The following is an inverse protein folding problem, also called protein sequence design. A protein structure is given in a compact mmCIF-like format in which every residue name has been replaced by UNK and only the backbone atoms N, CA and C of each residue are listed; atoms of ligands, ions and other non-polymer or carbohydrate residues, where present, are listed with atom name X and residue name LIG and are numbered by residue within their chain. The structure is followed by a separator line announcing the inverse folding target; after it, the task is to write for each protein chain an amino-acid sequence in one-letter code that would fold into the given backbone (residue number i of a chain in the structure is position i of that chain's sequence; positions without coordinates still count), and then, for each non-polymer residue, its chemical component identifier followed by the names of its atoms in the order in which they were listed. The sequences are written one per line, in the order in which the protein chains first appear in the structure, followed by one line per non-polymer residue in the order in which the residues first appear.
data_IF_924676065189
#
_entry.id   IF_924676065189
#
_cell.length_a   1.000
_cell.length_b   1.000
_cell.length_c   1.000
_cell.angle_alpha   90.00
_cell.angle_beta   90.00
_cell.angle_gamma   90.00
#
_symmetry.space_group_name_H-M   'P 1'
#
loop_
_entity.id
_entity.type
_entity.pdbx_description
1 polymer ?
#
# COMPACT_ATOMS: atom_id res chain seq x y z
N UNK A 1 -0.73 -50.88 -3.01
CA UNK A 1 -1.49 -49.74 -2.08
C UNK A 1 -0.21 -48.84 -1.46
N UNK A 2 0.75 -49.80 -0.77
CA UNK A 2 1.79 -48.97 0.24
C UNK A 2 2.86 -48.22 -0.66
N UNK A 3 3.30 -48.30 -1.79
CA UNK A 3 4.22 -47.73 -2.61
C UNK A 3 3.21 -46.27 -2.91
N UNK A 4 2.32 -46.04 -3.35
CA UNK A 4 1.55 -44.87 -3.63
C UNK A 4 1.54 -43.85 -2.31
N UNK A 5 0.90 -44.88 -1.03
CA UNK A 5 1.48 -43.67 0.14
C UNK A 5 2.56 -43.76 0.39
N UNK A 6 3.89 -43.91 0.58
CA UNK A 6 4.93 -43.74 0.40
C UNK A 6 5.09 -41.99 -0.47
N UNK A 7 5.08 -41.97 -1.66
CA UNK A 7 5.27 -40.68 -2.56
C UNK A 7 4.47 -40.23 -2.60
N UNK A 8 3.77 -40.40 -1.69
CA UNK A 8 2.17 -39.28 -1.04
C UNK A 8 3.02 -38.65 -0.11
N UNK A 9 3.45 -39.26 0.88
CA UNK A 9 4.35 -38.79 1.88
C UNK A 9 5.80 -37.79 1.95
N UNK A 10 6.24 -38.12 0.47
CA UNK A 10 7.15 -38.00 0.37
C UNK A 10 7.00 -36.22 -0.18
N UNK A 11 5.94 -36.30 -1.85
CA UNK A 11 5.62 -35.23 -1.63
C UNK A 11 4.83 -34.20 -0.89
N UNK A 12 4.14 -34.42 0.47
CA UNK A 12 3.36 -33.48 0.99
C UNK A 12 4.92 -33.29 2.28
N UNK A 13 5.60 -33.97 2.68
CA UNK A 13 6.90 -33.30 3.03
C UNK A 13 7.56 -32.25 2.55
N UNK A 14 7.77 -32.52 0.97
CA UNK A 14 8.34 -31.10 0.13
C UNK A 14 7.61 -30.34 0.16
N UNK A 15 6.20 -29.89 0.08
CA UNK A 15 5.82 -28.91 0.01
C UNK A 15 5.62 -27.94 1.27
N UNK A 16 5.34 -29.22 2.12
CA UNK A 16 5.81 -28.33 3.66
C UNK A 16 6.75 -28.09 3.93
N UNK A 17 8.10 -28.17 3.42
CA UNK A 17 9.31 -27.52 3.68
C UNK A 17 9.49 -26.59 2.91
N UNK A 18 9.29 -26.69 1.65
CA UNK A 18 9.10 -25.14 0.95
C UNK A 18 8.32 -24.37 1.13
N UNK A 19 6.74 -24.57 1.68
CA UNK A 19 6.08 -23.94 2.13
C UNK A 19 6.63 -23.21 3.82
N UNK A 20 7.01 -23.74 4.45
CA UNK A 20 8.04 -23.45 5.84
C UNK A 20 8.92 -22.75 5.33
N UNK A 21 10.19 -22.68 4.41
CA UNK A 21 11.12 -21.71 3.83
C UNK A 21 11.00 -20.28 3.51
N UNK A 22 9.29 -20.65 2.50
CA UNK A 22 9.28 -19.40 2.10
C UNK A 22 8.92 -18.69 3.31
N UNK A 23 7.61 -19.13 4.38
CA UNK A 23 7.29 -18.46 5.39
C UNK A 23 8.56 -17.67 6.56
N UNK A 24 9.76 -18.17 6.67
CA UNK A 24 10.27 -18.20 7.26
C UNK A 24 11.21 -16.73 6.52
N UNK A 25 11.20 -16.95 4.61
CA UNK A 25 11.96 -16.08 4.51
C UNK A 25 11.12 -14.95 4.43
N UNK A 26 9.27 -14.92 4.24
CA UNK A 26 8.20 -13.70 4.48
C UNK A 26 8.84 -13.17 5.87
N UNK A 27 8.58 -13.71 7.05
CA UNK A 27 9.24 -12.89 8.04
C UNK A 27 10.51 -12.29 8.71
N UNK A 28 11.62 -13.33 7.71
CA UNK A 28 13.00 -12.23 7.65
C UNK A 28 13.28 -11.27 7.04
N UNK A 29 12.65 -11.25 6.29
CA UNK A 29 12.64 -9.88 5.01
C UNK A 29 11.66 -9.71 3.97
N UNK A 30 10.70 -9.27 4.65
CA UNK A 30 9.75 -8.97 3.87
C UNK A 30 9.88 -8.08 2.65
N UNK A 31 10.58 -6.85 2.49
CA UNK A 31 10.77 -6.25 1.14
C UNK A 31 11.30 -6.95 0.20
N UNK A 32 12.06 -8.40 0.33
CA UNK A 32 12.57 -8.98 -0.84
C UNK A 32 11.36 -10.29 -1.14
N UNK A 33 10.72 -10.53 0.19
CA UNK A 33 10.13 -11.71 -0.08
C UNK A 33 9.69 -12.24 -1.69
N UNK A 34 8.56 -11.24 -1.89
CA UNK A 34 8.06 -11.08 -3.49
C UNK A 34 9.11 -11.80 -4.43
N UNK A 35 10.01 -10.78 -4.70
CA UNK A 35 11.22 -11.48 -5.28
C UNK A 35 11.87 -13.00 -5.39
N UNK A 36 11.76 -12.94 -3.96
CA UNK A 36 12.41 -14.87 -3.53
C UNK A 36 11.17 -15.53 -4.75
N UNK A 37 10.13 -15.32 -3.95
CA UNK A 37 8.96 -16.27 -4.57
C UNK A 37 8.72 -16.02 -6.20
N UNK A 38 9.23 -15.05 -6.84
CA UNK A 38 9.59 -15.06 -8.17
C UNK A 38 10.82 -16.25 -8.57
N UNK A 39 11.57 -16.42 -8.18
CA UNK A 39 12.72 -17.28 -8.44
C UNK A 39 12.56 -18.90 -7.91
N UNK A 40 11.08 -18.89 -8.11
CA UNK A 40 10.47 -20.13 -7.98
C UNK A 40 10.41 -20.61 -9.93
N UNK A 41 10.10 -19.42 -10.34
CA UNK A 41 9.26 -19.39 -11.75
C UNK A 41 10.70 -19.34 -12.79
N UNK A 42 10.28 -19.94 -13.63
CA UNK A 42 11.51 -19.79 -15.13
C UNK A 42 11.46 -19.02 -15.57
N UNK A 43 10.40 -17.41 -15.36
CA UNK A 43 10.07 -16.44 -16.05
C UNK A 43 10.75 -15.09 -14.84
N UNK A 44 11.01 -15.65 -13.60
CA UNK A 44 11.49 -14.75 -12.59
C UNK A 44 12.33 -13.43 -12.83
N UNK A 45 13.10 -13.54 -13.62
CA UNK A 45 13.83 -11.85 -13.90
C UNK A 45 12.16 -10.69 -14.65
N UNK A 46 11.61 -11.20 -15.32
CA UNK A 46 10.26 -10.65 -16.02
C UNK A 46 10.03 -10.20 -15.41
N UNK A 47 9.08 -11.33 -14.15
CA UNK A 47 7.97 -11.18 -13.76
C UNK A 47 8.69 -9.50 -12.46
N UNK A 48 10.11 -9.89 -11.84
CA UNK A 48 10.86 -9.16 -11.00
C UNK A 48 10.79 -7.53 -11.33
N UNK A 49 11.28 -7.60 -12.97
CA UNK A 49 11.04 -6.16 -13.65
C UNK A 49 9.68 -5.34 -13.86
N UNK A 50 8.54 -6.39 -14.33
CA UNK A 50 7.18 -6.17 -14.34
C UNK A 50 6.98 -5.31 -12.67
N UNK A 51 6.83 -6.46 -11.47
CA UNK A 51 6.90 -6.12 -10.63
C UNK A 51 7.05 -4.43 -10.20
N UNK A 52 8.22 -4.33 -9.99
CA UNK A 52 9.12 -3.05 -9.61
C UNK A 52 8.91 -1.54 -10.64
N UNK A 53 8.18 -2.11 -11.97
CA UNK A 53 7.57 -0.94 -12.58
C UNK A 53 6.34 -0.90 -12.11
N UNK A 54 5.43 -1.33 -11.69
CA UNK A 54 4.60 -1.45 -11.54
C UNK A 54 4.56 -1.11 -9.66
N UNK A 55 5.08 -1.54 -8.66
CA UNK A 55 5.33 -0.68 -7.61
C UNK A 55 5.95 0.85 -7.69
N UNK A 56 6.75 0.88 -8.58
CA UNK A 56 7.36 2.60 -9.01
C UNK A 56 6.02 3.36 -9.41
N UNK A 57 5.03 3.11 -10.05
CA UNK A 57 3.82 3.36 -11.18
C UNK A 57 2.85 3.54 -9.73
N UNK A 58 2.41 2.54 -9.05
CA UNK A 58 1.77 3.30 -7.87
C UNK A 58 2.19 3.58 -7.34
N UNK A 59 3.20 4.37 -6.59
CA UNK A 59 3.59 4.96 -5.65
C UNK A 59 3.83 6.20 -6.01
N UNK A 60 4.08 6.73 -7.15
CA UNK A 60 4.23 7.76 -7.77
C UNK A 60 2.74 8.02 -8.25
N UNK A 61 1.13 7.65 -8.43
CA UNK A 61 0.28 8.10 -8.63
C UNK A 61 -0.31 8.03 -7.36
N UNK A 62 -0.29 7.36 -5.93
CA UNK A 62 -1.10 7.52 -4.82
C UNK A 62 0.13 8.74 -4.71
N UNK A 63 1.19 8.82 -4.53
CA UNK A 63 1.78 10.01 -3.98
C UNK A 63 1.39 11.36 -4.50
N UNK A 64 1.15 11.67 -6.04
CA UNK A 64 0.44 12.91 -6.43
C UNK A 64 -1.10 12.88 -6.49
N UNK A 65 -1.59 12.14 -6.13
CA UNK A 65 -2.92 11.76 -5.33
C UNK A 65 -2.89 12.58 -4.05
N UNK A 66 -2.00 11.93 -3.25
CA UNK A 66 -1.84 12.67 -1.98
C UNK A 66 -1.30 14.15 -1.80
N UNK A 67 -0.40 14.45 -2.61
CA UNK A 67 0.10 15.98 -2.57
C UNK A 67 -0.74 16.74 -3.01
N UNK A 68 -2.12 16.64 -4.27
CA UNK A 68 -2.90 17.03 -4.56
C UNK A 68 -3.72 17.88 -3.51
N UNK A 69 -4.68 16.33 -2.57
CA UNK A 69 -5.44 16.14 -1.67
C UNK A 69 -4.70 17.56 -0.41
N UNK A 70 -3.49 17.33 -0.02
CA UNK A 70 -2.88 18.08 1.18
C UNK A 70 -3.18 19.19 0.56
N UNK A 71 -2.56 19.63 -0.76
CA UNK A 71 -2.71 21.12 -1.34
C UNK A 71 -4.03 21.66 -0.86
N UNK A 72 -4.68 20.98 -1.68
CA UNK A 72 -6.18 21.71 -1.53
C UNK A 72 -6.56 21.83 -0.39
N UNK A 73 -6.62 21.12 0.68
CA UNK A 73 -7.06 21.16 2.25
C UNK A 73 -6.08 22.54 2.60
N UNK A 74 -4.35 22.74 2.26
CA UNK A 74 -4.23 23.72 3.18
C UNK A 74 -4.15 25.07 2.38
N UNK A 75 -4.73 24.77 1.38
CA UNK A 75 -4.95 26.35 0.33
C UNK A 75 -6.20 27.17 1.21
N UNK A 76 -5.94 28.37 1.42
CA UNK A 76 -7.01 29.37 2.42
C UNK A 76 -8.11 29.85 0.94
N UNK A 77 -7.44 29.57 -0.15
CA UNK A 77 -8.27 30.52 -1.57
C UNK A 77 -9.29 29.84 -2.42
N UNK A 78 -10.31 28.81 -1.93
CA UNK A 78 -11.17 28.65 -2.62
C UNK A 78 -12.14 29.05 -2.94
N UNK A 79 -12.32 30.46 -3.56
CA UNK A 79 -13.68 30.74 -3.20
C UNK A 79 -14.88 29.92 -4.39
N UNK A 80 -14.00 29.45 -5.41
CA UNK A 80 -14.63 28.82 -6.93
C UNK A 80 -13.89 27.42 -6.54
N UNK A 81 -14.94 26.23 -6.64
CA UNK A 81 -14.90 24.45 -7.07
C UNK A 81 -14.05 24.51 -8.30
N UNK A 82 -13.86 25.51 -8.81
CA UNK A 82 -12.59 25.20 -10.13
C UNK A 82 -11.15 25.67 -10.41
N UNK A 83 -11.02 26.06 -9.30
CA UNK A 83 -9.91 26.83 -9.05
C UNK A 83 -8.59 25.51 -8.57
N UNK A 84 -7.60 25.28 -9.58
CA UNK A 84 -6.52 24.09 -9.15
C UNK A 84 -5.66 24.80 -8.37
N UNK A 85 -5.30 24.45 -7.44
CA UNK A 85 -4.56 24.14 -6.40
C UNK A 85 -2.99 25.02 -6.24
N UNK A 86 -2.53 26.06 -6.05
CA UNK A 86 -1.64 26.62 -6.54
C UNK A 86 -0.02 25.46 -6.74
N UNK A 87 0.70 25.69 -8.16
CA UNK A 87 1.46 24.56 -8.54
C UNK A 87 2.49 24.87 -7.19
N UNK A 88 2.79 25.78 -6.61
CA UNK A 88 3.84 25.61 -5.69
C UNK A 88 3.34 25.09 -4.43
N UNK A 89 2.22 24.81 -3.57
CA UNK A 89 1.77 24.63 -3.04
C UNK A 89 1.97 22.85 -3.10
N UNK A 90 0.92 22.28 -4.15
CA UNK A 90 1.23 20.64 -4.43
C UNK A 90 3.12 20.15 -4.52
N UNK A 91 3.73 20.85 -5.17
CA UNK A 91 5.42 21.10 -5.13
C UNK A 91 6.12 20.54 -3.64
N UNK A 92 5.17 21.73 -2.90
CA UNK A 92 5.89 21.91 -1.43
C UNK A 92 5.48 20.43 -0.53
N UNK A 93 4.22 19.92 -0.90
CA UNK A 93 3.52 18.95 -0.18
C UNK A 93 3.91 17.72 -0.87
N UNK A 94 5.05 17.36 -1.90
CA UNK A 94 5.52 16.06 -2.44
C UNK A 94 6.51 16.12 -2.33
N UNK A 95 7.12 17.33 -1.76
CA UNK A 95 8.59 16.94 -1.58
C UNK A 95 8.53 16.62 -0.10
N UNK A 96 7.75 17.48 0.95
CA UNK A 96 7.33 16.82 2.48
C UNK A 96 7.28 15.64 2.83
N UNK A 97 5.94 14.99 1.55
CA UNK A 97 5.91 13.65 1.78
C UNK A 97 7.03 12.69 1.33
N UNK A 98 7.86 12.95 0.50
CA UNK A 98 8.97 12.38 0.02
C UNK A 98 9.85 12.34 0.83
N UNK A 99 10.41 13.46 1.74
CA UNK A 99 11.25 13.15 2.83
C UNK A 99 10.89 12.95 3.88
N UNK A 100 9.68 12.77 4.15
CA UNK A 100 8.72 11.96 5.38
C UNK A 100 8.99 10.57 5.07
N UNK A 101 8.62 9.88 4.19
CA UNK A 101 8.82 8.51 3.43
C UNK A 101 10.17 8.09 3.54
N UNK A 102 11.46 8.80 3.20
CA UNK A 102 12.70 8.67 3.09
C UNK A 102 13.25 8.79 4.54
N UNK A 103 12.84 9.76 5.63
CA UNK A 103 13.53 9.39 6.91
C UNK A 103 12.78 8.56 7.60
N UNK A 104 11.49 7.88 7.32
CA UNK A 104 10.51 6.70 7.96
C UNK A 104 11.82 5.41 7.20
N UNK A 105 11.95 5.35 6.09
CA UNK A 105 12.64 4.36 5.83
C UNK A 105 14.33 4.34 6.36
N UNK A 106 14.76 5.04 6.27
CA UNK A 106 16.01 5.36 6.85
C UNK A 106 16.00 4.78 8.79
N UNK A 107 14.78 5.54 9.53
CA UNK A 107 14.72 5.01 10.61
C UNK A 107 14.46 4.07 11.27
N UNK A 108 13.57 2.92 10.18
CA UNK A 108 13.07 2.17 10.60
C UNK A 108 12.70 1.10 9.34
N UNK A 109 13.00 1.06 8.54
CA UNK A 109 12.84 0.10 7.26
C UNK A 109 11.25 0.54 6.79
N UNK A 110 11.00 -0.67 5.96
CA UNK A 110 9.62 -1.03 5.91
C UNK A 110 8.44 -1.06 6.94
N UNK A 111 9.11 -1.68 8.26
CA UNK A 111 8.17 -1.78 9.46
C UNK A 111 7.76 -0.29 10.32
N UNK A 112 8.38 0.73 10.26
CA UNK A 112 8.54 2.18 10.57
C UNK A 112 6.85 2.97 9.67
N UNK A 113 7.11 2.74 8.32
CA UNK A 113 6.16 2.85 7.35
C UNK A 113 4.84 2.54 8.05
N UNK A 114 4.65 0.82 7.77
CA UNK A 114 3.29 -0.05 8.22
C UNK A 114 2.96 0.29 9.52
N UNK A 115 3.92 0.39 10.43
CA UNK A 115 3.14 1.23 11.96
C UNK A 115 2.75 2.56 11.64
N UNK A 116 3.59 3.17 11.13
CA UNK A 116 2.95 4.86 10.97
C UNK A 116 2.01 5.00 9.98
N UNK A 117 1.48 4.36 8.92
CA UNK A 117 0.50 3.78 8.49
C UNK A 117 -1.27 3.60 9.08
N UNK A 118 -1.02 2.36 10.05
CA UNK A 118 -1.97 2.36 11.01
C UNK A 118 -2.25 3.13 11.83
N UNK A 119 -1.06 3.87 12.67
CA UNK A 119 -1.29 4.66 13.82
C UNK A 119 -2.08 5.77 13.05
N UNK A 120 -1.77 6.36 11.83
CA UNK A 120 -2.61 7.01 11.09
C UNK A 120 -3.72 7.05 10.83
N UNK A 121 -3.81 5.76 10.04
CA UNK A 121 -5.35 5.02 9.58
C UNK A 121 -6.24 4.91 10.08
N UNK A 122 -6.29 4.50 11.50
CA UNK A 122 -6.87 4.39 12.86
C UNK A 122 -8.16 5.14 12.93
N UNK A 123 -7.44 6.77 13.47
CA UNK A 123 -8.45 8.27 13.40
C UNK A 123 -9.12 8.55 12.15
N UNK A 124 -8.69 8.43 11.00
CA UNK A 124 -8.88 8.75 9.96
C UNK A 124 -9.84 8.10 9.34
N UNK A 125 -9.86 6.37 9.41
CA UNK A 125 -11.37 5.46 9.38
C UNK A 125 -12.31 5.53 10.28
N UNK A 126 -12.16 6.44 11.58
CA UNK A 126 -13.00 6.77 12.57
C UNK A 126 -13.92 7.90 11.58
N UNK A 127 -13.18 8.82 11.30
CA UNK A 127 -13.96 10.36 10.66
C UNK A 127 -14.38 9.45 9.18
N UNK A 128 -14.00 8.48 8.57
CA UNK A 128 -14.21 8.31 7.25
C UNK A 128 -15.87 7.89 7.26
N UNK A 129 -16.39 7.16 8.68
CA UNK A 129 -17.59 6.19 8.93
C UNK A 129 -18.53 7.05 9.28
N UNK A 130 -18.04 8.64 10.19
CA UNK A 130 -18.89 9.12 10.61
C UNK A 130 -19.57 9.77 8.91
N UNK A 131 -18.10 10.40 8.48
CA UNK A 131 -18.46 11.42 7.31
C UNK A 131 -19.47 10.11 6.25
N UNK A 132 -19.52 9.06 5.90
CA UNK A 132 -20.79 8.04 5.57
C UNK A 132 -21.82 8.00 6.07
N UNK A 133 -21.97 7.89 7.67
CA UNK A 133 -22.85 8.00 8.02
C UNK A 133 -23.89 9.85 7.83
N UNK A 134 -23.40 10.63 7.70
CA UNK A 134 -24.01 12.29 7.45
C UNK A 134 -23.99 12.12 5.84
N UNK A 135 -23.52 11.66 5.02
CA UNK A 135 -23.81 11.62 3.81
C UNK A 135 -24.74 10.65 3.21
N UNK A 136 -25.60 9.33 3.91
CA UNK A 136 -26.43 8.52 4.03
C UNK A 136 -27.52 9.13 4.40
N UNK A 137 -27.30 10.20 5.31
CA UNK A 137 -28.51 10.58 6.50
C UNK A 137 -28.91 12.15 5.34
N UNK A 138 -28.03 12.63 4.86
CA UNK A 138 -28.53 13.57 3.80
C UNK A 138 -28.60 13.03 2.19
N UNK A 139 -28.80 12.14 1.72
CA UNK A 139 -29.56 11.33 1.00
C UNK A 139 -31.18 10.69 1.37
N UNK A 140 -31.04 10.10 2.52
CA UNK A 140 -32.35 9.92 2.80
C UNK A 140 -33.61 11.29 3.15
N UNK A 141 -33.35 12.05 3.45
CA UNK A 141 -33.50 13.33 3.46
C UNK A 141 -34.21 14.22 2.13
N UNK A 142 -32.83 13.90 1.26
CA UNK A 142 -33.58 14.38 0.07
C UNK A 142 -34.45 13.95 -1.14
N UNK A 143 -34.30 12.14 -0.42
CA UNK A 143 -35.45 11.17 -1.37
C UNK A 143 -36.42 11.14 -0.51
N UNK A 144 -37.05 12.04 1.01
CA UNK A 144 -38.47 11.90 1.36
C UNK A 144 -39.11 13.17 0.56
N UNK A 145 -38.25 14.38 0.45
CA UNK A 145 -38.56 15.99 -0.02
C UNK A 145 -38.95 15.85 -1.05
#
# INVERSE_FOLDING_TARGET
LRRSSAASDVYKRQVINETSQISEMVSSNLPVALFTLFDVYPIAQFLSILSLILIVTFFVTSSDSGALVASMLSSKSQSNINDDSPMLSRITWAILLGVLAAVLLYAGGLTALQTSVVITGVPFALIVVFACKQFLKSLKEEIIN
#
